data_IF_533272031817
#
_entry.id   IF_533272031817
#
_cell.length_a   1.000
_cell.length_b   1.000
_cell.length_c   1.000
_cell.angle_alpha   90.00
_cell.angle_beta   90.00
_cell.angle_gamma   90.00
#
_symmetry.space_group_name_H-M   'P 1'
#
loop_
_entity.id
_entity.type
_entity.pdbx_description
1 polymer ?
#
# COMPACT_ATOMS: atom_id res chain seq x y z
N UNK A 1 -33.04 -18.24 1.81
CA UNK A 1 -31.92 -17.32 1.70
C UNK A 1 -31.74 -15.99 1.49
N UNK A 2 -31.64 -14.89 1.92
CA UNK A 2 -31.06 -13.59 1.22
C UNK A 2 -30.04 -13.71 0.81
N UNK A 3 -29.51 -14.76 -0.21
CA UNK A 3 -28.06 -14.66 -0.80
C UNK A 3 -27.79 -13.47 -1.93
N UNK A 4 -26.44 -12.71 -1.82
CA UNK A 4 -26.18 -11.87 -2.92
C UNK A 4 -26.97 -11.63 -3.89
N UNK A 5 -27.07 -10.62 -4.63
CA UNK A 5 -27.69 -10.10 -5.87
C UNK A 5 -26.20 -10.26 -6.93
N UNK A 6 -26.54 -10.70 -7.62
CA UNK A 6 -26.04 -10.65 -9.30
C UNK A 6 -24.90 -9.95 -9.57
N UNK A 7 -25.64 -8.24 -9.39
CA UNK A 7 -24.59 -6.96 -9.54
C UNK A 7 -23.71 -6.94 -8.45
N UNK A 8 -24.21 -7.35 -6.90
CA UNK A 8 -22.63 -7.49 -6.26
C UNK A 8 -21.64 -8.23 -7.00
N UNK A 9 -21.99 -9.34 -6.98
CA UNK A 9 -21.15 -11.05 -7.61
C UNK A 9 -20.24 -10.23 -9.06
N UNK A 10 -21.03 -9.81 -9.83
CA UNK A 10 -20.07 -9.41 -10.90
C UNK A 10 -19.44 -8.37 -10.30
N UNK A 11 -20.02 -7.06 -9.79
CA UNK A 11 -18.48 -5.94 -9.15
C UNK A 11 -17.43 -6.16 -8.47
N UNK A 12 -17.88 -7.34 -7.54
CA UNK A 12 -16.34 -8.62 -6.51
C UNK A 12 -15.88 -8.77 -7.68
N UNK A 13 -16.14 -9.80 -8.50
CA UNK A 13 -15.35 -10.91 -9.64
C UNK A 13 -14.99 -9.33 -10.58
N UNK A 14 -14.86 -8.51 -11.11
CA UNK A 14 -14.44 -7.66 -11.62
C UNK A 14 -12.77 -6.52 -10.78
N UNK A 15 -13.31 -6.78 -9.51
CA UNK A 15 -12.53 -6.31 -8.43
C UNK A 15 -11.38 -7.23 -8.23
N UNK A 16 -11.77 -8.48 -8.22
CA UNK A 16 -10.73 -9.87 -7.82
C UNK A 16 -10.06 -9.77 -9.27
N UNK A 17 -10.40 -9.92 -10.60
CA UNK A 17 -10.13 -9.67 -11.50
C UNK A 17 -9.00 -8.79 -11.77
N UNK A 18 -9.49 -7.76 -11.71
CA UNK A 18 -8.58 -6.44 -11.99
C UNK A 18 -7.03 -6.26 -10.73
N UNK A 19 -7.80 -7.15 -9.72
CA UNK A 19 -6.11 -7.26 -8.84
C UNK A 19 -5.07 -8.42 -9.15
N UNK A 20 -6.00 -9.56 -9.29
CA UNK A 20 -5.24 -10.88 -10.17
C UNK A 20 -4.10 -10.55 -11.65
N UNK A 21 -4.86 -9.44 -12.08
CA UNK A 21 -4.49 -9.28 -13.55
C UNK A 21 -3.18 -8.57 -13.26
N UNK A 22 -3.10 -7.46 -12.40
CA UNK A 22 -2.13 -6.78 -11.97
C UNK A 22 -1.75 -6.63 -10.58
N UNK A 23 -1.06 -7.47 -9.86
CA UNK A 23 -0.88 -7.72 -8.42
C UNK A 23 -0.48 -6.46 -7.69
N UNK A 24 0.61 -5.62 -8.76
CA UNK A 24 1.51 -4.77 -8.55
C UNK A 24 1.77 -3.70 -9.45
N UNK A 25 2.31 -2.59 -9.18
CA UNK A 25 2.84 -2.04 -10.59
C UNK A 25 3.93 -2.57 -11.16
N UNK A 26 3.82 -2.98 -12.43
CA UNK A 26 4.70 -3.67 -13.50
C UNK A 26 4.83 -5.01 -13.78
N UNK A 27 3.99 -5.45 -13.08
CA UNK A 27 3.07 -7.02 -13.11
C UNK A 27 1.96 -7.06 -13.93
N UNK A 28 1.61 -7.86 -14.84
CA UNK A 28 0.72 -8.61 -16.04
C UNK A 28 0.46 -9.53 -16.05
N UNK A 29 -0.26 -10.61 -15.68
CA UNK A 29 -0.82 -11.87 -15.69
C UNK A 29 -1.41 -12.40 -16.84
N UNK A 30 -1.22 -13.27 -17.79
CA UNK A 30 -1.73 -13.55 -18.87
C UNK A 30 -3.31 -13.32 -18.37
N UNK A 31 -4.34 -13.38 -19.53
CA UNK A 31 -5.57 -13.48 -19.09
C UNK A 31 -6.47 -14.46 -18.54
N UNK A 32 -6.18 -15.94 -19.20
CA UNK A 32 -6.94 -17.21 -19.44
C UNK A 32 -5.97 -17.92 -17.85
N UNK A 33 -5.41 -17.29 -17.26
CA UNK A 33 -4.40 -17.48 -15.91
C UNK A 33 -5.34 -16.63 -14.67
N UNK A 34 -5.66 -15.60 -15.30
CA UNK A 34 -6.12 -14.65 -14.41
C UNK A 34 -7.64 -15.30 -14.34
N UNK A 35 -8.51 -15.69 -15.24
CA UNK A 35 -9.66 -16.07 -15.34
C UNK A 35 -9.67 -17.36 -14.14
N UNK A 36 -8.73 -18.27 -14.47
CA UNK A 36 -8.62 -19.31 -14.36
C UNK A 36 -8.86 -19.39 -12.29
N UNK A 37 -7.05 -18.62 -11.96
CA UNK A 37 -7.14 -18.41 -10.36
C UNK A 37 -8.15 -17.42 -9.92
N UNK A 38 -8.93 -16.54 -10.45
CA UNK A 38 -10.17 -16.22 -9.71
C UNK A 38 -11.06 -16.71 -9.32
N UNK A 39 -11.12 -17.93 -10.39
CA UNK A 39 -12.66 -19.29 -10.16
C UNK A 39 -11.62 -19.92 -8.81
N UNK A 40 -10.82 -20.44 -9.05
CA UNK A 40 -10.15 -20.78 -7.81
C UNK A 40 -10.68 -20.19 -6.41
N UNK A 41 -9.79 -18.97 -6.49
CA UNK A 41 -10.53 -17.84 -5.67
C UNK A 41 -11.64 -18.03 -4.84
N UNK A 42 -12.87 -17.78 -5.60
CA UNK A 42 -14.48 -17.81 -5.38
C UNK A 42 -14.90 -19.06 -4.60
N UNK A 43 -14.13 -20.22 -5.91
CA UNK A 43 -14.83 -21.86 -4.78
C UNK A 43 -14.26 -22.10 -3.24
N UNK A 44 -12.75 -21.85 -3.50
CA UNK A 44 -12.10 -21.79 -2.16
C UNK A 44 -12.79 -20.78 -0.92
N UNK A 45 -13.11 -19.41 -1.39
CA UNK A 45 -13.45 -18.52 -0.03
C UNK A 45 -15.20 -19.07 0.19
N UNK A 46 -16.14 -19.49 -1.03
CA UNK A 46 -17.42 -20.02 -1.25
C UNK A 46 -17.17 -20.69 -0.15
N UNK A 47 -16.38 -22.39 -0.24
CA UNK A 47 -16.60 -23.39 0.50
C UNK A 47 -15.60 -22.95 1.72
N UNK A 48 -15.18 -21.88 2.16
CA UNK A 48 -14.53 -21.16 3.65
C UNK A 48 -15.86 -20.97 4.47
N UNK A 49 -16.79 -20.59 3.80
CA UNK A 49 -18.05 -19.67 4.48
C UNK A 49 -18.88 -20.78 4.21
N UNK A 50 -19.65 -21.43 5.06
CA UNK A 50 -20.80 -22.68 5.50
C UNK A 50 -22.32 -21.40 5.25
N UNK A 51 -21.92 -20.17 5.97
CA UNK A 51 -22.93 -19.18 5.87
C UNK A 51 -21.83 -17.85 5.46
N UNK A 52 -22.42 -17.33 4.23
CA UNK A 52 -22.13 -15.94 3.93
C UNK A 52 -22.05 -15.12 5.01
N UNK A 53 -20.72 -14.02 5.05
CA UNK A 53 -20.91 -13.11 6.11
C UNK A 53 -21.39 -11.97 5.02
N UNK A 54 -21.64 -10.96 5.91
CA UNK A 54 -22.17 -9.55 5.07
C UNK A 54 -21.52 -9.00 3.56
N UNK A 55 -21.86 -8.31 3.23
CA UNK A 55 -21.70 -8.00 1.78
C UNK A 55 -19.93 -7.51 1.74
N UNK A 56 -19.80 -6.65 3.29
CA UNK A 56 -18.53 -5.81 3.24
C UNK A 56 -17.58 -6.87 3.42
N UNK A 57 -17.81 -7.23 4.35
CA UNK A 57 -16.89 -8.65 5.11
C UNK A 57 -16.47 -9.89 4.43
N UNK A 58 -17.24 -10.30 3.28
CA UNK A 58 -17.21 -11.20 1.96
C UNK A 58 -16.29 -10.48 1.01
N UNK A 59 -16.67 -9.01 0.69
CA UNK A 59 -15.79 -8.35 -0.38
C UNK A 59 -14.40 -8.29 0.48
N UNK A 60 -14.67 -7.75 1.19
CA UNK A 60 -12.71 -7.60 1.81
C UNK A 60 -11.65 -8.72 1.91
N UNK A 61 -12.71 -9.82 2.48
CA UNK A 61 -11.90 -11.10 2.97
C UNK A 61 -11.15 -11.81 1.61
N UNK A 62 -12.18 -11.63 0.22
CA UNK A 62 -11.96 -12.35 -1.24
C UNK A 62 -10.49 -11.12 -2.04
N UNK A 63 -11.07 -9.68 -1.58
CA UNK A 63 -10.50 -8.54 -2.20
C UNK A 63 -9.11 -8.72 -1.69
N UNK A 64 -8.82 -8.98 -0.41
CA UNK A 64 -7.46 -9.25 0.66
C UNK A 64 -6.35 -10.75 -0.06
N UNK A 65 -7.75 -11.82 -0.04
CA UNK A 65 -6.69 -13.03 -0.43
C UNK A 65 -6.54 -12.81 -2.03
N UNK A 66 -7.37 -12.22 -2.77
CA UNK A 66 -7.01 -11.81 -3.81
C UNK A 66 -5.42 -10.97 -3.88
N UNK A 67 -5.31 -9.98 -3.33
CA UNK A 67 -3.88 -9.54 -3.27
C UNK A 67 -2.98 -10.36 -3.29
N UNK A 68 -3.30 -10.46 -2.18
CA UNK A 68 -1.74 -12.02 -1.18
C UNK A 68 -1.60 -13.03 -2.08
N UNK A 69 -3.21 -13.59 -2.28
CA UNK A 69 -2.75 -14.97 -3.37
C UNK A 69 -2.38 -14.51 -4.48
N UNK A 70 -2.68 -13.64 -5.24
CA UNK A 70 -1.76 -13.17 -6.81
C UNK A 70 -0.58 -12.79 -6.63
N UNK A 71 0.29 -12.28 -5.35
CA UNK A 71 1.60 -11.34 -5.14
C UNK A 71 2.59 -13.17 -4.82
N UNK A 72 1.84 -13.59 -3.74
CA UNK A 72 2.50 -15.03 -3.52
C UNK A 72 2.41 -15.91 -4.86
N UNK A 73 1.79 -16.02 -5.92
CA UNK A 73 1.49 -16.94 -7.37
C UNK A 73 2.52 -16.67 -7.84
N UNK A 74 2.23 -15.30 -8.68
CA UNK A 74 4.08 -14.76 -9.19
C UNK A 74 5.37 -14.91 -8.37
N UNK A 75 5.38 -14.43 -7.08
CA UNK A 75 6.52 -14.93 -6.45
C UNK A 75 7.04 -16.16 -6.44
N UNK A 76 6.20 -17.65 -6.40
CA UNK A 76 6.61 -18.65 -6.36
C UNK A 76 6.50 -19.22 -7.78
N UNK A 77 5.90 -19.05 -8.93
CA UNK A 77 6.38 -19.11 -10.49
C UNK A 77 7.75 -18.14 -10.60
N UNK A 78 8.29 -17.42 -10.18
CA UNK A 78 9.65 -16.04 -10.42
C UNK A 78 10.18 -17.80 -9.73
N UNK A 79 9.86 -17.77 -8.69
CA UNK A 79 11.30 -18.69 -7.74
C UNK A 79 11.02 -20.21 -8.33
N UNK A 80 10.27 -21.11 -8.76
CA UNK A 80 10.24 -22.18 -9.32
C UNK A 80 10.61 -22.20 -10.82
N UNK A 81 10.71 -21.40 -11.51
CA UNK A 81 11.43 -21.11 -12.80
C UNK A 81 12.43 -20.57 -12.54
N UNK A 82 13.25 -19.93 -12.01
CA UNK A 82 14.79 -19.16 -11.98
C UNK A 82 14.44 -17.95 -12.68
N UNK A 83 13.03 -17.26 -12.83
CA UNK A 83 13.00 -15.96 -13.91
C UNK A 83 12.64 -14.87 -13.12
N UNK A 84 13.04 -14.26 -13.08
CA UNK A 84 12.62 -12.63 -12.67
C UNK A 84 11.51 -11.76 -13.33
N UNK A 85 11.90 -12.37 -14.27
CA UNK A 85 11.03 -11.20 -15.17
C UNK A 85 9.40 -12.14 -15.65
N UNK A 86 9.20 -12.50 -15.13
CA UNK A 86 7.61 -13.70 -15.17
C UNK A 86 6.75 -13.00 -14.94
N UNK A 87 5.63 -12.61 -15.78
CA UNK A 87 4.81 -12.11 -15.62
C UNK A 87 5.26 -10.38 -15.60
N UNK A 88 6.42 -9.94 -15.83
CA UNK A 88 6.77 -8.43 -15.76
C UNK A 88 6.05 -8.16 -16.80
N UNK A 89 5.59 -6.95 -16.83
CA UNK A 89 4.27 -5.83 -17.81
C UNK A 89 5.44 -5.45 -19.01
N UNK A 90 4.80 -6.15 -20.37
CA UNK A 90 5.74 -5.67 -21.71
C UNK A 90 5.63 -3.96 -21.57
N UNK A 91 5.00 -3.28 -21.31
CA UNK A 91 4.47 -2.10 -21.17
C UNK A 91 5.35 -1.38 -19.96
N UNK A 92 5.90 -1.91 -18.90
CA UNK A 92 6.79 -0.93 -17.55
C UNK A 92 8.18 -0.69 -18.18
N UNK A 93 8.15 0.35 -18.60
CA UNK A 93 9.49 0.88 -19.13
C UNK A 93 10.43 1.77 -18.00
N UNK A 94 9.82 1.63 -16.93
CA UNK A 94 10.64 2.18 -15.51
C UNK A 94 11.61 1.88 -15.41
N UNK A 95 12.27 0.84 -15.98
CA UNK A 95 13.69 0.44 -15.28
C UNK A 95 13.99 -0.68 -16.51
N UNK A 96 14.98 -1.23 -16.89
CA UNK A 96 15.47 -2.37 -17.91
C UNK A 96 15.05 -3.80 -17.34
N UNK A 97 14.95 -4.37 -15.72
CA UNK A 97 14.77 -5.71 -16.04
C UNK A 97 15.08 -5.52 -14.60
N UNK A 98 13.87 -6.33 -14.23
CA UNK A 98 13.62 -7.22 -12.74
C UNK A 98 15.10 -7.57 -12.22
N UNK A 99 15.54 -7.06 -10.26
CA UNK A 99 16.53 -7.98 -10.53
C UNK A 99 16.02 -9.37 -9.59
N UNK A 100 17.22 -10.55 -9.31
CA UNK A 100 16.48 -11.24 -8.41
C UNK A 100 16.22 -11.02 -7.16
N UNK A 101 14.76 -10.83 -6.64
CA UNK A 101 14.53 -10.75 -5.07
C UNK A 101 14.94 -11.37 -3.66
N UNK A 102 14.54 -12.98 -4.56
CA UNK A 102 15.23 -13.88 -3.30
C UNK A 102 16.52 -14.03 -3.34
N UNK A 103 17.30 -13.76 -4.06
CA UNK A 103 18.85 -13.16 -4.12
C UNK A 103 19.16 -11.72 -3.38
N UNK A 104 18.20 -10.69 -3.25
CA UNK A 104 18.55 -9.27 -2.49
C UNK A 104 17.96 -9.72 -1.00
N UNK A 105 17.54 -10.63 -0.91
CA UNK A 105 16.69 -11.03 0.49
C UNK A 105 17.48 -12.40 1.07
N UNK A 106 18.45 -12.80 0.46
CA UNK A 106 18.97 -13.81 1.10
C UNK A 106 20.38 -12.84 2.12
N UNK A 107 20.35 -12.98 3.36
CA UNK A 107 21.44 -12.85 4.19
C UNK A 107 22.58 -13.98 4.01
N UNK A 108 23.59 -13.95 4.57
CA UNK A 108 25.04 -14.75 4.63
C UNK A 108 25.01 -14.92 5.83
N UNK A 109 25.83 -15.84 6.64
CA UNK A 109 26.06 -16.75 7.79
C UNK A 109 26.66 -15.23 8.87
N UNK A 110 26.61 -14.13 8.67
CA UNK A 110 27.09 -13.07 9.04
C UNK A 110 25.63 -11.97 9.76
N UNK A 111 24.69 -12.60 9.01
CA UNK A 111 23.55 -11.93 8.65
C UNK A 111 23.11 -10.53 8.43
N UNK A 112 24.12 -10.28 6.95
CA UNK A 112 24.15 -9.20 6.21
C UNK A 112 23.64 -9.49 4.87
N UNK A 113 23.55 -8.67 4.21
CA UNK A 113 23.15 -8.76 2.62
C UNK A 113 24.65 -8.62 2.10
N UNK A 114 24.92 -9.26 1.54
CA UNK A 114 26.35 -9.33 0.19
C UNK A 114 26.21 -9.97 -0.65
N UNK A 115 24.98 -10.43 -1.50
CA UNK A 115 24.71 -10.64 -2.90
C UNK A 115 25.07 -9.20 -3.75
N UNK A 116 25.85 -9.52 -5.41
CA UNK A 116 26.07 -9.44 -5.93
C UNK A 116 24.89 -7.99 -6.64
N UNK A 117 23.37 -8.55 -6.59
CA UNK A 117 22.06 -7.51 -7.28
C UNK A 117 22.42 -6.49 -6.34
N UNK A 118 22.86 -6.45 -5.28
CA UNK A 118 23.12 -4.79 -4.46
C UNK A 118 23.79 -3.79 -5.02
N UNK A 119 24.62 -4.06 -6.17
CA UNK A 119 25.43 -3.31 -6.78
C UNK A 119 24.40 -2.75 -8.11
N UNK A 120 23.57 -3.72 -8.28
CA UNK A 120 22.67 -3.11 -9.56
C UNK A 120 21.37 -2.27 -9.17
N UNK A 121 20.79 -2.74 -7.68
CA UNK A 121 19.41 -2.07 -6.83
C UNK A 121 19.89 -0.29 -6.96
N UNK A 122 21.10 0.11 -6.19
CA UNK A 122 21.47 1.52 -6.44
C UNK A 122 21.15 2.22 -7.93
N UNK A 123 22.12 1.77 -8.40
CA UNK A 123 21.84 2.50 -9.97
C UNK A 123 20.51 2.36 -10.15
N UNK A 124 19.92 1.20 -10.02
CA UNK A 124 17.98 1.44 -10.21
C UNK A 124 17.24 2.20 -9.77
N UNK A 125 17.24 2.28 -8.18
CA UNK A 125 16.90 3.19 -7.57
C UNK A 125 17.20 4.58 -7.39
N UNK A 126 18.21 5.02 -8.15
CA UNK A 126 18.87 6.45 -8.53
C UNK A 126 17.98 7.42 -8.85
N UNK A 127 17.34 7.14 -10.12
CA UNK A 127 16.25 8.37 -10.86
C UNK A 127 14.94 8.38 -9.85
N UNK A 128 14.44 7.25 -9.58
CA UNK A 128 13.32 7.51 -8.58
C UNK A 128 13.72 8.07 -7.02
N UNK A 129 14.78 7.72 -6.82
CA UNK A 129 15.31 9.03 -5.72
C UNK A 129 15.24 10.28 -5.61
N UNK A 130 16.39 10.27 -6.52
CA UNK A 130 16.55 11.54 -6.95
C UNK A 130 15.28 12.81 -7.33
N UNK A 131 14.28 12.35 -8.14
CA UNK A 131 13.12 12.78 -8.56
C UNK A 131 12.02 12.84 -7.47
N UNK A 132 11.97 12.12 -6.51
CA UNK A 132 11.51 12.11 -4.91
C UNK A 132 12.19 13.11 -3.84
N UNK A 133 13.37 13.35 -3.95
CA UNK A 133 14.47 13.97 -3.31
C UNK A 133 14.45 15.65 -3.78
N UNK A 134 14.37 15.61 -4.80
CA UNK A 134 13.91 17.28 -5.93
C UNK A 134 12.45 17.73 -5.94
N UNK A 135 11.83 16.79 -5.55
CA UNK A 135 10.60 17.33 -5.60
C UNK A 135 10.46 17.53 -4.09
N UNK A 136 11.30 17.20 -2.80
CA UNK A 136 11.16 17.89 -1.41
C UNK A 136 12.19 18.76 -1.26
N UNK A 137 12.87 19.19 -2.57
CA UNK A 137 13.54 20.31 -2.44
C UNK A 137 15.24 20.09 -2.00
N UNK A 138 15.20 18.69 -2.08
CA UNK A 138 16.40 18.76 -1.64
C UNK A 138 17.76 18.03 -2.70
N UNK A 139 18.82 18.67 -2.44
CA UNK A 139 19.77 18.23 -4.42
C UNK A 139 20.67 18.43 -4.01
N UNK A 140 21.76 17.87 -4.57
CA UNK A 140 23.57 17.86 -4.82
C UNK A 140 23.90 16.54 -3.76
N UNK A 141 24.64 17.12 -3.08
CA UNK A 141 25.54 16.98 -2.11
C UNK A 141 24.49 15.89 -1.10
N UNK A 142 23.21 17.05 -0.67
CA UNK A 142 22.32 16.64 0.63
C UNK A 142 21.37 15.28 -0.24
N UNK A 143 21.14 15.85 -1.50
CA UNK A 143 20.36 14.49 -2.09
C UNK A 143 21.37 12.73 -2.09
N UNK A 144 22.38 13.02 -2.38
CA UNK A 144 23.29 11.76 -2.32
C UNK A 144 23.54 11.34 -0.80
N UNK A 145 23.46 12.30 0.23
CA UNK A 145 23.78 11.76 1.91
C UNK A 145 22.53 10.97 2.27
N UNK A 146 21.31 11.60 1.87
CA UNK A 146 20.14 11.29 2.20
C UNK A 146 20.10 9.90 1.29
N UNK A 147 20.31 9.56 0.00
CA UNK A 147 19.83 8.34 -0.86
C UNK A 147 20.73 7.42 -0.31
N UNK A 148 22.16 7.38 0.27
CA UNK A 148 22.94 6.64 0.37
C UNK A 148 22.45 6.06 2.18
N UNK A 149 22.18 6.74 3.05
CA UNK A 149 21.87 6.97 4.40
C UNK A 149 20.56 5.93 3.98
N UNK A 150 19.65 6.33 3.20
CA UNK A 150 18.45 5.01 3.16
C UNK A 150 18.39 4.02 2.80
N UNK A 151 19.52 3.66 1.57
CA UNK A 151 19.81 2.38 0.44
C UNK A 151 20.50 1.65 1.69
N UNK A 152 21.55 2.22 2.73
CA UNK A 152 21.70 1.24 3.90
C UNK A 152 20.97 1.32 5.09
N UNK A 153 19.63 1.37 4.63
CA UNK A 153 18.62 0.86 5.48
C UNK A 153 17.60 0.35 5.14
N UNK A 154 17.21 0.05 4.31
CA UNK A 154 17.17 -1.34 3.13
C UNK A 154 17.18 -2.60 3.73
N UNK A 155 18.65 -3.12 3.99
CA UNK A 155 18.57 -4.67 4.62
C UNK A 155 18.95 -4.55 5.92
N UNK A 156 18.76 -2.57 6.78
CA UNK A 156 18.89 -2.85 8.01
C UNK A 156 17.64 -3.63 9.22
N UNK A 157 17.53 -4.16 9.83
CA UNK A 157 16.80 -4.99 10.99
C UNK A 157 15.57 -3.83 11.53
N UNK A 158 14.47 -3.66 11.63
CA UNK A 158 13.79 -3.00 12.40
C UNK A 158 12.72 -3.42 13.61
N UNK A 159 12.12 -2.20 14.06
CA UNK A 159 11.31 -2.52 15.24
C UNK A 159 11.69 -3.79 16.18
N UNK A 160 10.33 -4.48 17.43
CA UNK A 160 10.31 -5.60 17.88
C UNK A 160 11.00 -7.11 16.90
N UNK A 161 10.32 -6.88 15.62
CA UNK A 161 9.95 -8.18 14.72
C UNK A 161 11.57 -8.77 13.99
N UNK A 162 12.34 -8.11 14.06
CA UNK A 162 13.89 -8.45 13.37
C UNK A 162 13.47 -8.57 11.78
N UNK A 163 13.13 -7.85 11.11
CA UNK A 163 12.90 -7.91 9.98
C UNK A 163 13.53 -6.31 9.06
N UNK A 164 14.27 -6.57 8.37
CA UNK A 164 14.98 -5.80 7.70
C UNK A 164 13.55 -5.21 5.81
N UNK A 165 13.67 -3.72 5.43
CA UNK A 165 12.87 -3.70 4.30
C UNK A 165 12.40 -4.09 3.46
N UNK A 166 13.68 -4.74 2.99
CA UNK A 166 13.88 -5.54 1.83
C UNK A 166 13.33 -7.02 2.02
N UNK A 167 12.75 -7.15 3.12
CA UNK A 167 11.94 -8.31 3.66
C UNK A 167 10.61 -8.12 3.30
N UNK A 168 10.06 -7.39 3.27
CA UNK A 168 8.53 -6.81 3.83
C UNK A 168 7.59 -7.15 2.48
N UNK A 169 8.62 -7.05 1.10
CA UNK A 169 8.34 -7.41 -0.17
C UNK A 169 7.49 -8.28 -0.45
N UNK A 170 6.98 -8.89 -1.52
CA UNK A 170 7.20 -10.23 -1.86
C UNK A 170 7.81 -9.70 -3.59
N UNK A 171 7.40 -8.97 -4.35
CA UNK A 171 7.60 -8.97 -5.52
C UNK A 171 8.37 -8.11 -5.78
N UNK A 172 9.41 -8.02 -6.47
CA UNK A 172 10.54 -6.68 -7.03
C UNK A 172 9.96 -5.62 -7.07
N UNK A 173 9.01 -5.72 -8.12
CA UNK A 173 8.55 -4.38 -8.73
C UNK A 173 7.81 -3.10 -7.17
N UNK A 174 8.14 -4.01 -5.83
CA UNK A 174 7.29 -3.29 -4.92
C UNK A 174 8.67 -2.65 -4.00
N UNK A 175 9.81 -2.22 -4.68
CA UNK A 175 10.98 -2.15 -4.30
C UNK A 175 11.09 -0.17 -4.06
N UNK A 176 10.81 -0.01 -5.54
CA UNK A 176 10.59 1.53 -6.02
C UNK A 176 9.81 1.97 -5.40
N UNK A 177 8.25 1.69 -4.57
CA UNK A 177 7.58 2.60 -4.05
C UNK A 177 7.69 2.12 -2.42
N UNK A 178 8.63 1.01 -1.71
CA UNK A 178 8.57 1.16 -0.97
C UNK A 178 10.25 2.20 -0.44
N UNK A 179 10.89 2.06 -1.30
CA UNK A 179 12.38 3.18 -0.90
C UNK A 179 12.52 4.71 -1.47
N UNK A 180 11.14 4.92 -2.35
CA UNK A 180 10.50 6.04 -2.41
C UNK A 180 9.96 6.67 -1.26
N UNK A 181 8.96 5.72 -0.23
CA UNK A 181 8.34 5.91 0.99
C UNK A 181 9.62 6.39 1.91
N UNK A 182 10.31 5.06 1.82
CA UNK A 182 11.38 5.47 3.11
C UNK A 182 12.08 6.76 2.27
N UNK A 183 12.24 7.48 1.37
CA UNK A 183 12.93 8.82 1.27
C UNK A 183 12.09 9.99 1.55
N UNK A 184 10.75 9.56 1.53
CA UNK A 184 9.76 10.55 2.19
C UNK A 184 9.90 10.73 3.39
N UNK A 185 9.79 9.61 3.98
CA UNK A 185 10.15 10.08 5.84
C UNK A 185 11.62 10.85 6.23
N UNK A 186 12.45 10.11 5.51
CA UNK A 186 13.70 10.46 5.67
C UNK A 186 14.35 12.11 5.07
N UNK A 187 13.37 12.58 3.93
CA UNK A 187 13.34 13.92 3.76
C UNK A 187 12.71 14.84 4.69
N UNK A 188 11.84 14.39 5.87
CA UNK A 188 11.26 15.09 6.83
C UNK A 188 12.37 15.03 7.96
N UNK A 189 13.20 14.32 8.52
CA UNK A 189 13.59 13.99 9.31
C UNK A 189 15.23 14.82 8.97
N UNK A 190 15.56 14.72 7.93
CA UNK A 190 16.70 15.56 7.70
C UNK A 190 15.75 17.25 7.46
N UNK A 191 14.71 17.51 7.18
CA UNK A 191 14.31 18.82 7.37
C UNK A 191 14.01 19.47 9.03
N UNK A 192 13.78 18.37 9.50
CA UNK A 192 13.63 18.31 10.88
C UNK A 192 15.15 18.91 11.76
N UNK A 193 16.47 18.35 11.09
CA UNK A 193 17.44 18.13 11.87
C UNK A 193 18.13 19.80 11.07
N UNK A 194 17.99 19.80 9.99
CA UNK A 194 18.19 21.48 9.36
C UNK A 194 17.09 22.72 9.96
N UNK A 195 16.49 22.72 10.31
CA UNK A 195 15.30 23.50 11.21
C UNK A 195 16.03 23.73 12.34
N UNK A 196 16.41 22.89 13.00
CA UNK A 196 17.25 22.61 14.39
C UNK A 196 18.63 23.42 14.30
N UNK A 197 19.29 22.95 13.69
CA UNK A 197 20.95 23.66 13.24
C UNK A 197 20.74 24.80 13.04
N UNK A 198 19.34 25.59 12.12
CA UNK A 198 19.28 26.85 12.25
C UNK A 198 18.89 27.82 13.21
N UNK A 199 18.35 27.04 14.45
CA UNK A 199 17.94 27.40 15.06
C UNK A 199 18.93 27.32 16.54
N UNK A 200 19.41 26.94 16.44
CA UNK A 200 21.58 27.08 17.47
C UNK A 200 21.67 28.22 17.47
N UNK A 201 21.98 28.87 18.77
CA UNK A 201 22.15 30.48 18.76
C UNK A 201 24.13 30.22 18.93
N UNK A 202 24.37 30.79 17.30
CA UNK A 202 26.14 30.94 17.02
C UNK A 202 27.09 30.37 17.65
N UNK A 203 26.70 29.10 18.40
CA UNK A 203 28.63 28.05 18.34
C UNK A 203 29.33 28.26 17.58
N UNK A 204 30.11 29.08 17.59
CA UNK A 204 31.28 28.55 16.05
C UNK A 204 32.26 27.23 16.39
N UNK A 205 32.62 26.56 15.56
CA UNK A 205 33.25 25.34 15.89
C UNK A 205 32.41 24.01 16.30
N UNK A 206 33.59 22.55 16.72
CA UNK A 206 34.36 22.13 16.05
C UNK A 206 33.75 21.05 14.29
N UNK A 207 34.50 20.52 13.44
CA UNK A 207 34.72 19.40 12.27
C UNK A 207 34.40 18.42 13.07
N UNK A 208 35.19 18.43 14.36
CA UNK A 208 35.50 16.59 15.37
C UNK A 208 34.23 16.37 15.79
N UNK A 209 33.10 17.15 16.34
CA UNK A 209 32.10 17.20 17.34
C UNK A 209 30.96 16.47 16.44
N UNK A 210 30.89 16.46 14.84
CA UNK A 210 30.19 16.06 13.98
C UNK A 210 30.32 14.28 14.24
N UNK A 211 31.70 13.91 14.51
CA UNK A 211 31.85 12.32 14.29
C UNK A 211 31.30 11.70 15.88
N UNK A 212 31.72 12.00 16.74
CA UNK A 212 30.96 11.73 18.20
C UNK A 212 29.56 11.60 18.06
N UNK A 213 28.71 12.63 17.76
CA UNK A 213 27.57 12.68 18.21
C UNK A 213 26.95 11.85 17.36
N UNK A 214 27.25 10.61 15.90
CA UNK A 214 26.61 10.00 14.95
C UNK A 214 26.20 8.58 15.79
N UNK A 215 27.12 8.26 16.81
CA UNK A 215 26.79 6.96 18.04
C UNK A 215 25.89 7.66 18.86
N UNK A 216 25.77 8.52 19.63
CA UNK A 216 25.41 8.54 20.57
C UNK A 216 24.33 9.07 20.91
N UNK A 217 23.46 9.67 19.56
CA UNK A 217 22.26 10.38 18.97
C UNK A 217 21.18 9.02 18.68
N UNK A 218 21.40 8.11 19.24
CA UNK A 218 20.49 6.97 18.68
C UNK A 218 19.71 6.79 19.56
N UNK A 219 19.24 7.55 21.02
CA UNK A 219 18.67 7.65 21.45
C UNK A 219 17.61 8.67 21.79
N UNK A 220 16.54 8.81 20.83
CA UNK A 220 15.22 9.76 20.98
C UNK A 220 14.42 9.59 20.06
N UNK A 221 13.87 8.08 19.43
CA UNK A 221 13.10 7.95 19.32
C UNK A 221 11.62 7.62 20.60
N UNK A 222 10.64 8.77 20.53
CA UNK A 222 9.61 8.58 21.42
C UNK A 222 8.81 7.15 20.90
N UNK A 223 9.16 6.19 21.85
CA UNK A 223 8.69 4.60 21.48
C UNK A 223 7.09 4.75 22.40
N UNK A 224 6.27 5.40 22.23
CA UNK A 224 5.39 5.73 22.36
C UNK A 224 4.65 6.13 21.66
N UNK A 225 5.33 7.39 20.98
CA UNK A 225 4.64 8.12 19.03
C UNK A 225 4.56 6.69 18.30
N UNK A 226 4.69 5.47 18.41
CA UNK A 226 4.26 4.45 17.23
C UNK A 226 2.25 4.13 17.36
N UNK A 227 1.82 5.04 16.83
CA UNK A 227 0.35 4.23 16.23
C UNK A 227 0.54 3.60 15.70
N UNK A 228 -0.64 2.81 15.73
CA UNK A 228 -0.97 1.90 14.82
C UNK A 228 -1.06 2.37 13.09
N UNK A 229 -0.50 1.75 12.30
CA UNK A 229 -1.16 2.06 10.80
C UNK A 229 -0.46 3.59 10.33
N UNK A 230 0.98 3.47 9.52
CA UNK A 230 1.04 4.34 8.37
C UNK A 230 -0.13 4.48 7.69
N UNK A 231 -0.57 6.01 7.58
CA UNK A 231 -1.66 6.58 6.56
C UNK A 231 -1.66 5.74 5.11
N UNK A 232 -0.17 5.31 4.41
CA UNK A 232 -0.05 5.07 3.20
C UNK A 232 -0.38 3.69 3.23
N UNK A 233 -0.14 2.65 4.46
CA UNK A 233 -0.50 1.45 4.56
C UNK A 233 -2.12 0.70 5.08
N UNK A 234 -2.56 1.49 4.43
CA UNK A 234 -4.11 1.99 5.11
C UNK A 234 -4.83 1.27 3.85
N UNK A 235 -4.55 -0.10 3.24
CA UNK A 235 -5.66 -0.46 2.21
C UNK A 235 -6.84 -0.54 2.95
N UNK A 236 -8.09 -0.44 1.82
CA UNK A 236 -9.80 -0.71 1.80
C UNK A 236 -9.80 -1.94 2.98
N UNK A 237 -9.07 -3.06 3.31
CA UNK A 237 -9.58 -4.08 3.53
C UNK A 237 -9.13 -4.14 5.06
N UNK A 238 -7.63 -3.79 5.22
CA UNK A 238 -7.41 -3.16 6.87
C UNK A 238 -7.94 -2.12 7.17
N UNK A 239 -8.49 -1.17 6.61
CA UNK A 239 -9.21 -0.04 7.25
C UNK A 239 -10.70 -0.86 7.78
N UNK A 240 -11.12 -1.31 7.25
CA UNK A 240 -12.61 -2.43 7.28
C UNK A 240 -12.39 -2.94 8.93
N UNK A 241 -11.23 -4.18 8.58
CA UNK A 241 -11.09 -4.75 9.96
C UNK A 241 -10.93 -3.87 11.13
N UNK A 242 -10.03 -2.47 11.35
CA UNK A 242 -9.87 -1.60 12.26
C UNK A 242 -11.06 -0.79 12.65
N UNK A 243 -12.19 -0.77 11.86
CA UNK A 243 -12.97 0.36 11.91
C UNK A 243 -14.81 -0.58 11.71
N UNK A 244 -14.91 -2.02 11.76
CA UNK A 244 -15.91 -2.66 10.97
C UNK A 244 -17.23 -2.19 12.45
N UNK A 245 -17.33 -1.82 13.73
CA UNK A 245 -18.46 -1.72 14.27
C UNK A 245 -18.41 0.06 14.18
N UNK A 246 -17.81 0.87 13.76
CA UNK A 246 -18.25 2.35 13.64
C UNK A 246 -19.19 2.73 12.24
N UNK A 247 -18.83 2.10 11.19
CA UNK A 247 -19.54 2.48 10.09
C UNK A 247 -20.95 1.32 9.65
N UNK A 248 -22.17 1.85 9.81
CA UNK A 248 -23.51 1.07 9.06
C UNK A 248 -22.86 0.20 7.78
N UNK A 249 -23.64 -0.92 7.54
CA UNK A 249 -23.28 -1.83 6.37
C UNK A 249 -23.85 -0.72 5.31
N UNK A 250 -24.49 0.13 5.38
CA UNK A 250 -24.64 0.91 4.05
C UNK A 250 -23.84 2.00 4.08
N UNK A 251 -22.97 2.74 4.96
CA UNK A 251 -22.14 3.78 4.85
C UNK A 251 -20.71 3.07 4.38
N UNK A 252 -20.23 1.46 4.86
CA UNK A 252 -19.60 0.50 3.97
C UNK A 252 -19.86 0.89 2.48
N UNK A 253 -20.86 0.10 2.21
CA UNK A 253 -21.58 -0.13 1.22
C UNK A 253 -21.70 1.11 0.14
N UNK A 254 -21.53 2.28 0.60
CA UNK A 254 -21.54 3.92 -0.10
C UNK A 254 -19.76 4.21 -0.31
N UNK A 255 -18.84 3.73 0.91
CA UNK A 255 -17.50 3.99 0.75
C UNK A 255 -17.17 2.96 -0.12
N UNK A 256 -17.07 2.09 0.09
CA UNK A 256 -16.87 0.73 -1.26
C UNK A 256 -17.28 1.08 -2.40
N UNK A 257 -18.41 1.34 -3.03
CA UNK A 257 -19.44 1.26 -4.21
C UNK A 257 -18.32 2.40 -5.34
N UNK A 258 -17.98 3.99 -3.93
CA UNK A 258 -17.35 5.01 -4.78
C UNK A 258 -15.62 5.02 -5.24
N UNK A 259 -14.91 4.59 -3.31
CA UNK A 259 -13.72 4.86 -3.52
C UNK A 259 -12.59 3.74 -3.59
N UNK A 260 -13.24 2.44 -3.38
CA UNK A 260 -12.65 1.35 -3.22
C UNK A 260 -13.05 0.63 -4.61
N UNK A 261 -13.79 -0.11 -5.26
CA UNK A 261 -14.43 -0.86 -6.29
C UNK A 261 -14.47 0.64 -7.23
N UNK A 262 -14.84 1.62 -6.83
CA UNK A 262 -14.78 2.80 -8.13
C UNK A 262 -16.28 2.45 -8.99
N UNK A 263 -17.00 1.56 -8.63
CA UNK A 263 -17.71 1.13 -9.50
C UNK A 263 -19.45 1.77 -9.56
N UNK A 264 -19.24 2.72 -8.95
CA UNK A 264 -20.40 3.77 -9.38
C UNK A 264 -19.43 5.20 -8.58
N UNK A 265 -20.00 5.99 -9.78
CA UNK A 265 -19.73 8.11 -9.59
C UNK A 265 -20.76 8.29 -8.57
N UNK A 266 -20.78 9.56 -7.63
CA UNK A 266 -21.89 10.16 -6.87
C UNK A 266 -22.78 10.84 -8.24
N UNK A 267 -22.71 10.33 -9.59
CA UNK A 267 -23.89 10.76 -10.63
C UNK A 267 -24.86 9.75 -10.64
N UNK A 268 -23.97 8.17 -10.87
CA UNK A 268 -25.05 7.37 -10.89
C UNK A 268 -25.57 6.86 -9.98
N UNK A 269 -25.20 6.88 -8.70
CA UNK A 269 -26.00 6.78 -6.90
C UNK A 269 -27.25 7.75 -6.81
N UNK A 270 -27.77 8.63 -7.81
CA UNK A 270 -28.56 9.29 -8.13
C UNK A 270 -29.62 8.53 -8.62
N UNK A 271 -29.61 7.52 -9.19
CA UNK A 271 -30.78 6.86 -9.86
C UNK A 271 -30.80 5.14 -9.57
N UNK A 272 -29.82 4.69 -8.67
CA UNK A 272 -29.79 3.27 -8.11
C UNK A 272 -30.93 2.94 -7.61
N UNK A 273 -31.69 2.66 -7.47
CA UNK A 273 -33.17 2.24 -6.90
C UNK A 273 -32.34 1.94 -5.68
N UNK A 274 -31.84 0.94 -5.41
CA UNK A 274 -31.27 -0.16 -4.14
C UNK A 274 -31.26 0.74 -3.20
N UNK A 275 -29.96 1.84 -3.42
CA UNK A 275 -29.32 2.50 -2.36
C UNK A 275 -30.10 3.55 -2.18
N UNK A 276 -30.85 4.22 -2.94
CA UNK A 276 -31.69 5.23 -2.66
C UNK A 276 -33.01 4.79 -1.66
N UNK A 277 -33.38 3.21 -2.21
CA UNK A 277 -34.40 2.55 -1.05
C UNK A 277 -33.76 2.07 0.33
N UNK A 278 -32.65 2.11 0.55
CA UNK A 278 -31.74 2.19 1.63
C UNK A 278 -31.55 3.15 2.19
N UNK A 279 -31.67 4.72 1.60
CA UNK A 279 -31.82 5.49 2.49
C UNK A 279 -33.07 6.51 2.61
N UNK A 280 -34.26 5.45 2.16
CA UNK A 280 -35.68 6.14 2.13
C UNK A 280 -36.22 7.13 1.19
N UNK A 281 -35.11 7.40 0.48
CA UNK A 281 -34.99 7.71 -0.86
C UNK A 281 -36.31 7.48 -1.92
N UNK A 282 -36.83 8.39 -2.84
CA UNK A 282 -37.51 8.00 -4.06
C UNK A 282 -36.90 8.37 -5.11
N UNK A 283 -37.23 7.23 -6.27
CA UNK A 283 -36.21 7.56 -7.82
C UNK A 283 -36.97 8.78 -7.86
N UNK A 284 -38.32 9.14 -7.63
CA UNK A 284 -38.81 10.61 -8.13
C UNK A 284 -38.00 11.98 -7.48
N UNK A 285 -37.81 11.99 -6.11
CA UNK A 285 -37.03 12.66 -5.70
C UNK A 285 -35.78 14.00 -6.26
N UNK A 286 -36.06 14.71 -5.61
CA UNK A 286 -34.72 16.40 -6.89
C UNK A 286 -33.49 15.98 -6.68
N UNK A 287 -32.66 15.52 -7.80
CA UNK A 287 -31.56 15.67 -7.56
C UNK A 287 -30.54 16.00 -6.54
N UNK A 288 -30.86 17.07 -6.47
CA UNK A 288 -30.31 18.04 -4.91
C UNK A 288 -30.86 17.21 -4.11
N UNK A 289 -31.86 16.89 -3.71
CA UNK A 289 -32.33 16.31 -2.18
C UNK A 289 -31.65 14.89 -1.99
N UNK A 290 -31.44 13.84 -3.38
CA UNK A 290 -30.64 12.74 -3.27
C UNK A 290 -29.19 12.76 -3.28
N UNK A 291 -28.35 14.53 -4.20
CA UNK A 291 -27.43 14.71 -3.45
C UNK A 291 -26.75 14.43 -2.41
N UNK A 292 -27.86 15.70 -1.59
CA UNK A 292 -27.26 16.30 0.02
C UNK A 292 -27.31 14.74 0.64
N UNK A 293 -28.81 13.87 0.78
CA UNK A 293 -28.51 12.67 1.77
C UNK A 293 -27.23 11.94 1.52
N UNK A 294 -27.00 11.55 0.17
CA UNK A 294 -25.78 10.64 -0.14
C UNK A 294 -24.71 11.20 0.28
N UNK A 295 -24.51 12.35 0.20
CA UNK A 295 -23.15 13.47 1.06
C UNK A 295 -23.30 13.60 2.22
N UNK A 296 -24.14 13.35 2.56
CA UNK A 296 -24.65 13.64 4.58
C UNK A 296 -23.71 12.02 5.02
N UNK A 297 -24.39 10.82 4.55
CA UNK A 297 -24.34 9.81 4.57
C UNK A 297 -22.13 9.29 4.20
N UNK A 298 -21.96 9.71 2.96
CA UNK A 298 -20.75 9.45 2.57
C UNK A 298 -19.37 10.71 3.59
N UNK A 299 -19.94 11.62 4.11
CA UNK A 299 -19.12 12.55 4.50
C UNK A 299 -19.21 12.02 6.10
N UNK A 300 -20.38 11.93 6.75
CA UNK A 300 -20.40 10.87 7.40
C UNK A 300 -19.63 10.18 8.17
N UNK A 301 -19.57 9.12 6.95
CA UNK A 301 -18.72 7.63 7.18
C UNK A 301 -17.45 8.22 6.78
N UNK A 302 -16.76 9.20 5.88
CA UNK A 302 -15.58 9.30 5.85
C UNK A 302 -14.88 10.30 6.90
N UNK A 303 -15.57 11.15 7.77
CA UNK A 303 -15.40 11.53 9.06
C UNK A 303 -15.38 10.50 10.23
N UNK A 304 -16.20 9.42 10.13
CA UNK A 304 -15.85 8.38 11.31
C UNK A 304 -14.29 7.83 10.92
N UNK A 305 -14.29 7.18 9.48
CA UNK A 305 -12.91 6.75 9.36
C UNK A 305 -12.10 7.48 9.56
N UNK A 306 -11.94 9.04 9.30
CA UNK A 306 -10.97 9.65 9.45
C UNK A 306 -10.74 10.15 10.93
N UNK A 307 -11.80 9.68 11.78
CA UNK A 307 -11.73 10.05 13.60
C UNK A 307 -11.05 8.85 13.77
N UNK A 308 -11.39 7.84 13.70
CA UNK A 308 -10.81 6.45 14.41
C UNK A 308 -9.19 6.42 13.57
N UNK A 309 -9.23 6.41 12.61
CA UNK A 309 -7.25 6.65 12.03
C UNK A 309 -6.64 7.76 12.31
N UNK A 310 -7.00 8.67 13.48
CA UNK A 310 -6.28 9.51 13.96
C UNK A 310 -6.14 8.94 15.43
N UNK A 311 -6.55 8.54 16.39
CA UNK A 311 -5.80 7.77 17.07
C UNK A 311 -5.18 6.36 17.22
#
# INVERSE_FOLDING_TARGET
MAGFDAPFFEKLWAACYSRYRRPVEGVLLPEDVTKERVVELWDRLMSRYPQLPGKPAFSAALLDEAYEGSRHQVRGERTENADPQRHHDPDDQRYEANLDLDKLQQRSADDSFVDREWNLLAPLLRPFGFATLGRKGIRDHDAEDVFIETFAELPRLKGSDQRAPIETISLFEEIIPLFTKMLQFRSIDWRRRQSALKNQPNTQHSYEDLTEEQENRRQFEDKSARVFGDPADLTFDRIYELCEEELTALEWELVFAIHVGQTHTMGELLDEKEILGKLALKPTDSTSKKRRVLNEHLHGALHKLAKVLQN
#
